data_IF_511105652814
#
_entry.id   IF_511105652814
#
_cell.length_a   1.000
_cell.length_b   1.000
_cell.length_c   1.000
_cell.angle_alpha   90.00
_cell.angle_beta   90.00
_cell.angle_gamma   90.00
#
_symmetry.space_group_name_H-M   'P 1'
#
loop_
_entity.id
_entity.type
_entity.pdbx_description
1 polymer ?
#
# COMPACT_ATOMS: atom_id res chain seq x y z
N UNK A 1 23.27 19.82 24.95
CA UNK A 1 21.64 19.98 24.89
C UNK A 1 20.98 19.71 26.19
N UNK A 2 19.98 19.40 26.09
CA UNK A 2 19.30 19.64 27.57
C UNK A 2 19.24 17.97 27.78
N UNK A 3 19.05 18.15 29.33
CA UNK A 3 19.20 16.64 29.98
C UNK A 3 18.07 16.05 29.36
N UNK A 4 18.05 14.79 29.06
CA UNK A 4 17.58 13.54 29.34
C UNK A 4 16.67 13.88 26.83
N UNK A 5 17.86 14.67 26.52
CA UNK A 5 17.67 14.40 24.88
C UNK A 5 18.45 13.66 24.14
N UNK A 6 17.47 12.78 23.33
CA UNK A 6 17.78 11.75 22.84
C UNK A 6 18.03 11.93 21.15
N UNK A 7 18.09 13.06 20.77
CA UNK A 7 18.00 13.89 19.65
C UNK A 7 17.36 15.34 19.22
N UNK A 8 18.22 15.74 18.17
CA UNK A 8 17.52 17.42 17.71
C UNK A 8 18.07 17.62 16.40
N UNK A 9 16.82 18.45 16.07
CA UNK A 9 16.93 19.13 14.86
C UNK A 9 16.35 20.75 14.78
N UNK A 10 17.64 21.10 13.99
CA UNK A 10 17.55 22.54 13.67
C UNK A 10 17.10 22.83 12.55
N UNK A 11 16.12 23.03 11.81
CA UNK A 11 15.45 23.16 10.68
C UNK A 11 15.31 25.02 10.55
N UNK A 12 15.10 25.69 8.99
CA UNK A 12 14.71 26.76 8.92
C UNK A 12 13.79 26.75 7.66
N UNK A 13 12.43 27.07 7.70
CA UNK A 13 11.25 27.30 7.11
C UNK A 13 10.42 28.06 7.09
N UNK A 14 9.92 28.50 6.23
CA UNK A 14 8.95 30.15 6.10
C UNK A 14 9.65 30.84 6.43
N UNK A 15 11.02 31.26 6.69
CA UNK A 15 11.32 32.57 6.96
C UNK A 15 11.87 32.33 8.70
N UNK A 16 11.55 31.10 9.39
CA UNK A 16 11.62 30.91 10.96
C UNK A 16 13.06 30.03 10.87
N UNK A 17 13.55 30.03 12.19
CA UNK A 17 14.46 28.85 12.90
C UNK A 17 13.45 27.87 13.68
N UNK A 18 13.28 26.91 13.07
CA UNK A 18 12.81 25.78 14.14
C UNK A 18 14.04 24.87 14.87
N UNK A 19 13.20 24.48 16.21
CA UNK A 19 14.53 23.67 16.70
C UNK A 19 13.28 22.73 17.40
N UNK A 20 13.46 21.27 17.05
CA UNK A 20 12.66 20.46 17.47
C UNK A 20 13.42 19.47 18.37
N UNK A 21 13.55 18.97 19.86
CA UNK A 21 13.66 17.96 20.58
C UNK A 21 12.98 17.14 21.06
N UNK A 22 13.91 15.91 20.90
CA UNK A 22 13.41 14.04 21.03
C UNK A 22 13.49 13.90 22.50
N UNK A 23 13.08 14.13 23.46
CA UNK A 23 13.72 13.16 24.85
C UNK A 23 13.50 11.94 24.38
N UNK A 24 14.56 10.86 25.31
CA UNK A 24 14.45 9.29 25.24
C UNK A 24 13.03 9.00 25.85
N UNK A 25 12.55 9.61 27.14
CA UNK A 25 11.81 9.19 27.83
C UNK A 25 10.48 10.55 27.98
N UNK A 26 10.70 11.72 28.93
CA UNK A 26 10.11 12.59 28.67
C UNK A 26 10.72 13.70 29.02
N UNK A 27 10.22 15.13 28.85
CA UNK A 27 11.17 16.07 28.97
C UNK A 27 10.83 16.28 30.96
N UNK A 28 11.26 17.01 31.23
CA UNK A 28 11.13 17.61 32.87
C UNK A 28 9.82 18.23 32.66
N UNK A 29 9.40 19.36 32.20
CA UNK A 29 7.89 19.42 32.33
C UNK A 29 7.36 19.59 31.21
N UNK A 30 6.29 19.03 31.41
CA UNK A 30 5.36 19.31 29.72
C UNK A 30 4.64 20.43 29.17
N UNK A 31 4.73 20.56 28.61
CA UNK A 31 4.53 21.65 27.87
C UNK A 31 2.64 21.61 27.56
N UNK A 32 2.25 22.75 27.82
CA UNK A 32 0.84 22.80 27.14
C UNK A 32 0.33 23.57 26.16
N UNK A 33 -0.52 23.25 25.05
CA UNK A 33 -1.11 22.23 24.92
C UNK A 33 -0.04 20.92 24.18
N UNK A 34 -0.13 19.79 24.10
CA UNK A 34 0.55 18.43 23.43
C UNK A 34 -0.43 18.34 22.05
N UNK A 35 -0.16 18.29 21.24
CA UNK A 35 -0.38 17.60 20.03
C UNK A 35 -0.74 16.23 19.96
N UNK A 36 -1.07 15.56 19.92
CA UNK A 36 -1.51 14.46 19.55
C UNK A 36 -1.61 13.55 17.90
N UNK A 37 -0.44 13.14 17.23
CA UNK A 37 -0.62 13.11 16.07
C UNK A 37 -1.54 11.16 15.80
N UNK A 38 -3.07 11.06 15.65
CA UNK A 38 -3.64 9.93 15.79
C UNK A 38 -4.24 10.04 14.93
N UNK A 39 -4.84 11.15 14.83
CA UNK A 39 -6.61 11.65 13.71
C UNK A 39 -5.50 11.45 12.30
N UNK A 40 -4.83 11.48 12.07
CA UNK A 40 -4.27 11.68 10.58
C UNK A 40 -4.05 10.13 10.47
N UNK A 41 -3.51 9.09 11.44
CA UNK A 41 -3.96 7.66 10.84
C UNK A 41 -5.31 7.20 11.33
N UNK A 42 -5.65 7.65 11.67
CA UNK A 42 -7.28 7.54 11.79
C UNK A 42 -8.31 7.76 10.98
N UNK A 43 -8.21 9.20 9.87
CA UNK A 43 -8.88 9.07 8.89
C UNK A 43 -7.92 8.79 7.72
N UNK A 44 -6.89 8.67 7.53
CA UNK A 44 -6.34 7.56 6.26
C UNK A 44 -6.94 6.00 6.34
N UNK A 45 -7.11 5.61 7.34
CA UNK A 45 -7.47 4.48 7.50
C UNK A 45 -9.13 4.15 7.41
N UNK A 46 -9.67 5.14 7.99
CA UNK A 46 -11.75 4.89 7.85
C UNK A 46 -12.12 5.48 6.31
N UNK A 47 -10.66 6.22 5.54
CA UNK A 47 -11.51 6.56 3.92
C UNK A 47 -10.80 5.91 3.39
N UNK A 48 -9.60 5.13 3.25
CA UNK A 48 -9.05 4.05 2.85
C UNK A 48 -10.17 2.51 2.35
N UNK A 49 -10.57 2.70 4.12
CA UNK A 49 -11.37 1.52 3.90
C UNK A 49 -12.90 1.14 3.64
N UNK A 50 -13.56 2.90 3.71
CA UNK A 50 -14.84 3.05 3.34
C UNK A 50 -14.19 2.78 1.73
N UNK A 51 -13.10 3.71 0.96
CA UNK A 51 -13.13 3.22 -0.58
C UNK A 51 -12.97 2.00 -0.76
N UNK A 52 -12.53 0.82 0.06
CA UNK A 52 -12.09 -0.58 -0.28
C UNK A 52 -13.52 -1.01 -0.38
N UNK A 53 -14.25 -0.95 0.69
CA UNK A 53 -15.77 -1.46 0.64
C UNK A 53 -16.62 -0.69 -0.28
N UNK A 54 -16.47 0.38 -1.00
CA UNK A 54 -17.27 0.95 -2.24
C UNK A 54 -16.72 0.06 -3.51
N UNK A 55 -15.39 -0.06 -3.76
CA UNK A 55 -14.68 -0.45 -4.73
C UNK A 55 -14.75 -1.83 -5.14
N UNK A 56 -14.22 -2.40 -3.80
CA UNK A 56 -14.23 -4.16 -3.44
C UNK A 56 -15.71 -4.89 -3.24
N UNK A 57 -15.70 -4.21 -2.04
CA UNK A 57 -16.96 -4.92 -1.32
C UNK A 57 -18.63 -5.03 -2.18
N UNK A 58 -18.78 -3.86 -2.73
CA UNK A 58 -19.80 -3.35 -3.50
C UNK A 58 -19.55 -4.13 -4.56
N UNK A 59 -18.94 -4.48 -5.49
CA UNK A 59 -18.29 -4.67 -6.64
C UNK A 59 -17.24 -5.86 -6.55
N UNK A 60 -17.54 -6.79 -5.50
CA UNK A 60 -16.91 -8.20 -5.39
C UNK A 60 -16.80 -9.12 -6.48
N UNK A 61 -17.50 -9.25 -7.64
CA UNK A 61 -17.48 -10.27 -8.48
C UNK A 61 -16.74 -9.82 -9.74
N UNK A 62 -16.33 -8.51 -9.49
CA UNK A 62 -16.33 -7.55 -10.89
C UNK A 62 -14.15 -7.66 -10.28
N UNK A 63 -14.36 -7.43 -9.14
CA UNK A 63 -12.72 -6.84 -8.58
C UNK A 63 -12.35 -7.58 -7.41
N UNK A 64 -12.87 -8.70 -6.61
CA UNK A 64 -12.14 -9.54 -6.18
C UNK A 64 -12.22 -11.21 -6.62
N UNK A 65 -13.43 -11.50 -7.09
CA UNK A 65 -13.43 -12.99 -7.52
C UNK A 65 -13.27 -12.80 -8.91
N UNK A 66 -12.02 -14.34 -9.12
CA UNK A 66 -11.72 -14.69 -10.91
C UNK A 66 -12.32 -15.74 -10.80
N UNK A 67 -13.54 -16.12 -11.57
CA UNK A 67 -13.96 -17.64 -11.43
C UNK A 67 -12.78 -18.55 -12.75
N UNK A 68 -12.02 -18.28 -13.12
CA UNK A 68 -11.11 -19.24 -13.57
C UNK A 68 -9.44 -19.28 -12.56
N UNK A 69 -9.63 -18.62 -10.97
CA UNK A 69 -9.04 -19.17 -10.02
C UNK A 69 -9.66 -19.76 -8.77
N UNK A 70 -10.62 -19.34 -8.66
CA UNK A 70 -11.72 -19.94 -7.64
C UNK A 70 -13.55 -19.71 -7.58
N UNK A 71 -14.15 -20.69 -7.79
CA UNK A 71 -15.41 -19.93 -7.68
C UNK A 71 -15.57 -20.26 -6.48
N UNK A 72 -16.20 -18.80 -6.03
CA UNK A 72 -16.34 -18.30 -5.17
C UNK A 72 -17.35 -17.21 -5.00
N UNK A 73 -18.52 -17.01 -3.77
CA UNK A 73 -19.75 -16.42 -3.71
C UNK A 73 -18.83 -14.60 -3.00
N UNK A 74 -19.58 -13.41 -3.30
CA UNK A 74 -18.99 -12.32 -2.86
C UNK A 74 -19.53 -12.42 -1.42
N UNK A 75 -20.08 -12.94 -0.84
CA UNK A 75 -20.30 -13.14 0.63
C UNK A 75 -19.01 -13.96 1.40
N UNK A 76 -18.14 -14.93 0.74
CA UNK A 76 -17.36 -15.44 1.13
C UNK A 76 -15.97 -14.96 0.88
N UNK A 77 -15.98 -14.26 -0.50
CA UNK A 77 -14.95 -13.56 -0.61
C UNK A 77 -14.79 -12.03 0.37
N UNK A 78 -15.58 -11.47 0.58
CA UNK A 78 -15.65 -10.51 1.73
C UNK A 78 -15.53 -11.04 3.09
N UNK A 79 -16.12 -11.94 3.34
CA UNK A 79 -16.11 -12.64 4.96
C UNK A 79 -14.46 -13.42 5.12
N UNK A 80 -13.84 -13.79 4.03
CA UNK A 80 -12.10 -14.12 4.12
C UNK A 80 -11.41 -12.76 4.08
N UNK A 81 -11.81 -11.60 3.37
CA UNK A 81 -11.00 -10.79 3.27
C UNK A 81 -11.09 -9.69 4.75
N UNK A 82 -12.33 -9.38 5.39
CA UNK A 82 -12.44 -9.04 6.74
C UNK A 82 -11.70 -10.19 7.90
N UNK A 83 -12.04 -11.52 7.42
CA UNK A 83 -11.12 -12.34 8.44
C UNK A 83 -10.05 -11.95 8.70
N UNK A 84 -9.28 -11.89 7.66
CA UNK A 84 -7.67 -11.29 7.19
C UNK A 84 -7.27 -10.23 7.94
N UNK A 85 -8.17 -9.20 7.55
CA UNK A 85 -8.39 -7.60 8.90
C UNK A 85 -7.85 -7.95 9.73
N UNK A 86 -8.87 -8.44 10.18
CA UNK A 86 -9.02 -8.98 12.08
C UNK A 86 -8.00 -9.51 12.15
N UNK A 87 -7.88 -10.89 11.67
CA UNK A 87 -6.68 -11.85 12.12
C UNK A 87 -4.85 -11.41 12.02
N UNK A 88 -5.05 -10.68 10.92
CA UNK A 88 -3.68 -10.04 10.45
C UNK A 88 -3.40 -9.13 11.60
N UNK A 89 -3.60 -8.36 12.08
CA UNK A 89 -4.06 -7.49 12.96
C UNK A 89 -3.85 -8.51 14.75
N UNK A 90 -4.45 -8.99 14.87
CA UNK A 90 -4.66 -9.70 16.06
C UNK A 90 -3.20 -10.91 15.89
N UNK A 91 -2.98 -11.70 14.88
CA UNK A 91 -1.79 -12.46 15.07
C UNK A 91 -0.30 -11.71 15.02
N UNK A 92 -0.35 -10.36 14.54
CA UNK A 92 0.97 -9.56 14.71
C UNK A 92 0.74 -8.89 15.60
N UNK A 93 -0.50 -8.75 16.54
CA UNK A 93 -0.39 -7.95 18.33
C UNK A 93 0.37 -8.83 18.65
N UNK A 94 -0.25 -10.18 19.01
CA UNK A 94 0.13 -11.78 19.65
C UNK A 94 1.61 -12.13 19.37
N UNK A 95 2.26 -11.61 18.46
CA UNK A 95 3.49 -12.23 17.64
C UNK A 95 4.58 -11.00 18.68
N UNK A 96 4.08 -9.60 18.53
CA UNK A 96 4.79 -9.16 19.00
C UNK A 96 4.90 -9.13 20.51
N UNK A 97 3.86 -8.95 21.45
CA UNK A 97 3.84 -9.42 22.66
C UNK A 97 4.21 -10.81 23.30
N UNK A 98 4.67 -11.93 22.34
CA UNK A 98 5.15 -12.86 22.52
C UNK A 98 6.20 -13.12 22.48
N UNK A 99 6.95 -12.35 21.63
CA UNK A 99 8.52 -12.27 20.73
C UNK A 99 9.11 -11.56 21.98
N UNK A 100 8.57 -10.15 22.68
CA UNK A 100 9.13 -8.96 23.89
C UNK A 100 9.66 -8.11 22.31
N UNK A 101 10.40 -7.14 23.47
CA UNK A 101 11.19 -5.94 23.10
C UNK A 101 12.52 -6.58 21.98
N UNK A 102 13.22 -7.53 22.76
CA UNK A 102 14.64 -8.15 22.49
C UNK A 102 14.73 -8.96 21.00
N UNK A 103 13.39 -9.51 20.47
CA UNK A 103 13.80 -10.44 19.66
C UNK A 103 13.03 -9.84 18.28
N UNK A 104 13.08 -8.51 17.96
CA UNK A 104 12.75 -8.01 17.04
C UNK A 104 12.95 -8.14 15.66
N UNK A 105 14.71 -8.70 15.41
CA UNK A 105 14.21 -9.57 13.82
C UNK A 105 13.47 -10.30 13.48
N UNK A 106 13.52 -11.36 14.37
CA UNK A 106 12.39 -12.48 14.62
C UNK A 106 11.26 -12.32 14.10
N UNK A 107 10.70 -11.03 14.59
CA UNK A 107 9.32 -10.39 14.36
C UNK A 107 9.28 -10.25 12.80
N UNK A 108 10.28 -9.29 12.58
CA UNK A 108 10.28 -8.94 11.08
C UNK A 108 9.94 -10.27 10.35
N UNK A 109 11.43 -11.43 9.99
CA UNK A 109 11.14 -12.57 9.57
C UNK A 109 9.87 -12.63 10.05
N UNK A 110 9.50 -13.43 10.78
CA UNK A 110 7.81 -13.86 10.30
C UNK A 110 6.72 -13.12 10.13
N UNK A 111 6.70 -11.84 9.92
CA UNK A 111 5.70 -11.03 9.42
C UNK A 111 6.13 -11.29 8.00
N UNK A 112 7.47 -11.12 8.05
CA UNK A 112 7.85 -10.96 5.87
C UNK A 112 7.16 -12.40 5.93
N UNK A 113 7.35 -13.44 6.22
CA UNK A 113 6.92 -15.09 5.57
C UNK A 113 5.45 -15.06 6.08
N UNK A 114 4.77 -14.43 7.43
CA UNK A 114 3.25 -14.75 7.33
C UNK A 114 2.85 -14.36 5.82
N UNK A 115 3.47 -12.77 5.53
CA UNK A 115 2.66 -11.92 4.64
C UNK A 115 3.01 -12.54 3.23
N UNK A 116 3.80 -12.93 3.19
CA UNK A 116 4.48 -14.12 1.83
C UNK A 116 3.44 -15.25 1.65
N UNK A 117 3.10 -16.05 2.72
CA UNK A 117 2.58 -16.89 2.67
C UNK A 117 0.79 -16.89 2.30
N UNK A 118 0.52 -15.52 2.85
CA UNK A 118 -0.80 -14.97 2.93
C UNK A 118 -0.72 -14.51 1.49
N UNK A 119 -0.18 -14.21 0.86
CA UNK A 119 -0.07 -13.44 -0.41
C UNK A 119 0.01 -14.51 -1.26
N UNK A 120 0.48 -15.75 -1.46
CA UNK A 120 0.99 -16.67 -2.03
C UNK A 120 -0.76 -17.53 -2.03
N UNK A 121 -1.46 -18.01 -0.80
CA UNK A 121 -2.75 -18.31 -0.47
C UNK A 121 -3.55 -17.88 -1.10
N UNK A 122 -3.66 -16.96 -0.89
CA UNK A 122 -4.52 -15.56 -1.73
C UNK A 122 -4.80 -15.36 -3.41
N UNK A 123 -3.70 -16.04 -3.84
CA UNK A 123 -3.24 -16.20 -5.35
C UNK A 123 -4.13 -17.50 -5.62
N UNK A 124 -4.88 -18.04 -4.92
CA UNK A 124 -5.52 -19.39 -5.30
C UNK A 124 -6.96 -19.05 -5.06
N UNK A 125 -7.55 -17.65 -4.50
CA UNK A 125 -8.44 -17.43 -4.15
C UNK A 125 -9.31 -16.39 -4.48
N UNK A 126 -8.18 -15.06 -5.11
CA UNK A 126 -8.68 -14.04 -5.28
C UNK A 126 -8.10 -13.42 -6.72
N UNK A 127 -8.59 -12.63 -7.27
CA UNK A 127 -7.81 -12.32 -8.44
C UNK A 127 -6.41 -11.55 -8.57
N UNK A 128 -5.43 -11.85 -9.19
CA UNK A 128 -3.82 -11.00 -8.92
C UNK A 128 -4.29 -9.84 -8.26
N UNK A 129 -4.84 -8.33 -9.19
CA UNK A 129 -5.41 -7.17 -8.13
C UNK A 129 -5.65 -7.25 -6.98
N UNK A 130 -6.82 -7.77 -6.74
CA UNK A 130 -7.50 -8.01 -5.15
C UNK A 130 -6.27 -8.99 -4.15
N UNK A 131 -5.06 -9.58 -5.03
CA UNK A 131 -4.61 -10.31 -3.43
C UNK A 131 -3.46 -9.39 -3.60
N UNK A 132 -2.96 -8.37 -4.16
CA UNK A 132 -2.14 -6.87 -4.27
C UNK A 132 -3.14 -5.88 -2.87
N UNK A 133 -4.08 -5.49 -3.36
CA UNK A 133 -4.77 -4.77 -2.17
C UNK A 133 -5.30 -5.09 -0.49
N UNK A 134 -5.75 -6.35 -1.18
CA UNK A 134 -5.77 -7.52 0.23
C UNK A 134 -4.97 -7.56 1.34
N UNK A 135 -3.07 -7.75 0.64
CA UNK A 135 -1.82 -7.37 1.64
C UNK A 135 -2.20 -6.04 1.99
N UNK A 136 -2.35 -4.87 0.60
CA UNK A 136 -1.95 -3.71 1.45
C UNK A 136 -3.00 -2.97 2.40
N UNK A 137 -4.84 -3.56 2.39
CA UNK A 137 -5.43 -3.03 3.53
C UNK A 137 -5.46 -3.88 4.60
N UNK A 138 -4.19 -4.97 4.52
CA UNK A 138 -3.88 -6.05 5.81
C UNK A 138 -2.55 -5.09 6.74
N UNK A 139 -1.71 -4.88 6.02
CA UNK A 139 -0.47 -4.00 6.49
C UNK A 139 -0.91 -2.40 6.86
N UNK A 140 -2.16 -1.70 6.33
CA UNK A 140 -2.79 -0.83 6.53
C UNK A 140 -3.57 -0.76 7.94
N UNK A 141 -4.22 -1.50 7.59
CA UNK A 141 -4.70 -2.08 9.14
C UNK A 141 -4.08 -2.32 10.12
N UNK A 142 -3.24 -3.37 10.32
CA UNK A 142 -1.81 -3.33 11.48
C UNK A 142 -1.30 -1.85 11.21
N UNK A 143 -0.96 -1.12 10.60
CA UNK A 143 -0.15 0.33 11.23
C UNK A 143 -1.54 0.83 11.72
N UNK A 144 -2.51 1.14 11.57
CA UNK A 144 -3.57 1.77 12.43
C UNK A 144 -3.70 1.42 12.89
N UNK A 145 -4.29 0.34 13.52
CA UNK A 145 -4.10 -0.41 14.76
C UNK A 145 -2.88 -0.20 15.40
N UNK A 146 -1.89 -0.82 15.36
CA UNK A 146 -0.66 0.10 16.28
C UNK A 146 -0.80 1.23 16.51
N UNK A 147 -1.24 2.01 16.15
CA UNK A 147 -1.23 3.43 16.79
C UNK A 147 -2.52 3.56 17.22
N UNK A 148 -3.41 3.04 17.16
CA UNK A 148 -4.70 3.25 18.21
C UNK A 148 -4.47 2.25 19.88
N UNK A 149 -4.14 1.19 19.27
CA UNK A 149 -4.20 0.22 20.60
C UNK A 149 -2.76 -0.10 21.20
N UNK A 150 -1.51 0.49 20.47
CA UNK A 150 -0.43 0.60 21.13
C UNK A 150 0.15 1.91 21.45
N UNK A 151 0.60 2.72 20.31
CA UNK A 151 1.61 3.97 20.62
C UNK A 151 1.20 5.09 21.30
N UNK A 152 -0.57 5.09 20.91
CA UNK A 152 -1.34 6.18 21.98
C UNK A 152 -1.74 5.76 23.44
N UNK A 153 -2.27 4.73 23.44
CA UNK A 153 -1.86 4.11 24.78
C UNK A 153 -0.88 4.08 25.68
N UNK A 154 0.31 3.83 24.74
CA UNK A 154 1.82 4.04 25.65
C UNK A 154 2.20 5.51 25.85
N UNK A 155 2.04 5.98 24.78
CA UNK A 155 2.74 7.66 25.22
C UNK A 155 1.20 8.66 26.28
N UNK A 156 0.40 7.85 26.02
CA UNK A 156 -1.03 8.39 27.00
C UNK A 156 -0.14 7.95 28.49
N UNK A 157 0.33 7.06 28.96
CA UNK A 157 0.88 6.15 30.48
C UNK A 157 2.17 7.08 31.01
N UNK A 158 2.84 7.63 30.08
CA UNK A 158 3.89 8.74 29.85
C UNK A 158 3.57 9.79 29.98
N UNK A 159 2.53 10.26 29.63
CA UNK A 159 2.21 12.07 29.48
C UNK A 159 1.18 11.78 31.41
N UNK A 160 0.58 10.70 31.38
CA UNK A 160 0.00 10.49 32.50
C UNK A 160 0.59 10.34 34.12
N UNK A 161 1.66 9.83 33.65
CA UNK A 161 3.24 9.95 35.14
C UNK A 161 3.42 11.13 35.46
N UNK A 162 3.65 11.73 34.07
CA UNK A 162 4.37 13.23 34.89
C UNK A 162 3.47 14.20 35.14
N UNK A 163 2.02 14.19 34.49
CA UNK A 163 1.45 15.09 35.44
C UNK A 163 0.87 14.75 37.07
N UNK A 164 0.88 13.41 37.16
CA UNK A 164 1.40 12.82 38.21
C UNK A 164 1.74 13.28 39.56
N UNK A 165 3.24 13.63 38.77
CA UNK A 165 4.46 13.46 39.18
C UNK A 165 5.42 12.66 39.17
N UNK A 166 5.20 11.40 38.83
CA UNK A 166 5.49 10.28 38.72
C UNK A 166 6.66 10.05 37.69
N UNK A 167 8.00 9.52 38.17
CA UNK A 167 9.06 8.68 36.87
C UNK A 167 7.86 7.96 36.11
N UNK A 168 8.07 8.36 34.32
CA UNK A 168 7.61 7.80 33.69
C UNK A 168 8.09 6.47 33.46
N UNK A 169 7.65 5.38 33.33
CA UNK A 169 8.31 4.22 33.23
C UNK A 169 8.62 3.97 31.37
N UNK A 170 9.85 3.61 30.95
CA UNK A 170 10.72 3.83 29.92
C UNK A 170 10.11 2.31 29.01
N UNK A 171 9.64 1.15 29.51
CA UNK A 171 8.71 0.11 28.60
C UNK A 171 7.65 0.59 28.07
N UNK A 172 6.98 1.95 28.62
CA UNK A 172 6.10 2.38 27.73
C UNK A 172 6.24 2.71 26.38
N UNK A 173 7.21 3.41 26.59
CA UNK A 173 7.98 4.15 25.52
C UNK A 173 9.10 3.37 24.44
N UNK A 174 9.38 2.66 24.50
CA UNK A 174 10.05 0.81 24.20
C UNK A 174 8.89 0.52 23.54
N UNK A 175 7.87 -0.24 23.70
CA UNK A 175 6.63 -0.72 23.00
C UNK A 175 5.90 0.20 22.09
N UNK A 176 5.85 1.66 22.73
CA UNK A 176 5.71 2.42 21.46
C UNK A 176 6.05 2.49 19.76
N UNK A 177 7.67 2.90 20.75
CA UNK A 177 8.91 2.97 19.52
C UNK A 177 8.88 1.73 18.53
N UNK A 178 8.87 0.01 19.22
CA UNK A 178 8.65 -1.01 18.24
C UNK A 178 7.73 -1.00 17.21
N UNK A 179 6.55 -0.60 17.63
CA UNK A 179 5.77 -0.50 16.87
C UNK A 179 5.45 0.94 15.65
N UNK A 180 5.89 1.71 16.09
CA UNK A 180 6.29 3.07 15.40
C UNK A 180 7.53 2.82 14.22
N UNK A 181 8.29 1.78 14.56
CA UNK A 181 9.42 1.33 13.75
C UNK A 181 9.15 0.27 12.96
N UNK A 182 8.39 -0.61 13.01
CA UNK A 182 7.83 -1.30 12.40
C UNK A 182 6.72 -0.78 11.34
N UNK A 183 5.72 0.37 11.53
CA UNK A 183 4.90 1.21 10.63
C UNK A 183 5.64 1.95 9.43
N UNK A 184 7.24 2.13 9.94
CA UNK A 184 8.05 3.06 9.24
C UNK A 184 8.48 1.93 8.48
N UNK A 185 8.65 0.89 8.51
CA UNK A 185 9.08 -0.15 7.67
C UNK A 185 7.93 -0.42 6.55
N UNK A 186 6.83 -0.75 6.98
CA UNK A 186 5.28 -1.02 6.53
C UNK A 186 5.10 0.42 5.10
N UNK A 187 5.51 1.42 5.50
CA UNK A 187 5.18 2.58 4.83
C UNK A 187 5.26 2.59 3.30
N UNK A 188 6.61 1.79 2.86
CA UNK A 188 6.67 2.07 1.47
C UNK A 188 6.43 1.04 0.34
N UNK A 189 5.74 -0.16 1.48
CA UNK A 189 5.37 -1.29 0.61
C UNK A 189 3.69 -1.00 0.44
N UNK A 190 3.01 -0.45 1.46
CA UNK A 190 1.71 -0.31 1.36
C UNK A 190 1.55 1.04 0.44
N UNK A 191 2.25 2.05 -0.02
CA UNK A 191 2.25 3.12 -0.50
C UNK A 191 2.49 2.48 -2.23
N UNK A 192 3.37 1.73 -2.93
CA UNK A 192 3.35 1.01 -3.65
C UNK A 192 2.01 0.07 -4.39
N UNK A 193 1.85 -0.53 -2.83
CA UNK A 193 0.37 -1.32 -3.22
C UNK A 193 -0.74 -0.47 -3.89
N UNK A 194 -0.67 0.41 -2.77
CA UNK A 194 -1.82 1.83 -3.11
C UNK A 194 -2.43 2.64 -5.04
N UNK A 195 -0.68 2.16 -5.37
CA UNK A 195 -0.61 2.47 -6.88
C UNK A 195 -0.44 1.35 -7.89
N UNK A 196 -0.40 0.28 -6.97
CA UNK A 196 -0.04 -0.81 -8.08
C UNK A 196 -0.88 -1.37 -8.95
N UNK A 197 -2.25 -0.83 -8.54
CA UNK A 197 -3.13 -0.55 -9.55
C UNK A 197 -3.18 0.16 -10.87
N UNK A 198 -2.30 0.97 -11.18
CA UNK A 198 -1.88 1.20 -12.38
C UNK A 198 -0.81 0.67 -13.16
N UNK A 199 -0.32 -0.29 -12.32
CA UNK A 199 0.38 -1.50 -13.17
C UNK A 199 0.49 -2.53 -13.10
N UNK A 200 -0.23 -2.96 -14.51
CA UNK A 200 -0.56 -4.39 -14.37
C UNK A 200 -0.05 -5.41 -15.16
N UNK A 201 1.16 -4.99 -15.61
CA UNK A 201 2.28 -6.13 -15.39
C UNK A 201 2.82 -6.78 -14.21
N UNK A 202 2.51 -5.98 -13.03
CA UNK A 202 2.86 -6.20 -11.63
C UNK A 202 1.67 -7.71 -11.19
N UNK A 203 0.40 -7.05 -11.41
CA UNK A 203 -0.28 -8.31 -10.47
C UNK A 203 -1.34 -8.56 -11.29
N UNK A 204 -0.84 -8.70 -12.90
CA UNK A 204 -0.93 -9.75 -14.10
C UNK A 204 -0.03 -10.50 -14.36
N UNK A 205 0.82 -10.65 -13.75
CA UNK A 205 2.26 -11.81 -14.00
C UNK A 205 1.68 -12.83 -13.62
N UNK A 206 2.22 -14.10 -14.11
CA UNK A 206 1.53 -15.36 -13.36
C UNK A 206 2.25 -15.99 -12.13
N UNK A 207 2.98 -15.28 -12.01
CA UNK A 207 3.51 -14.85 -10.30
C UNK A 207 3.58 -13.80 -9.80
N UNK A 208 2.12 -13.28 -9.83
CA UNK A 208 2.21 -11.72 -9.14
C UNK A 208 2.11 -11.76 -7.33
N UNK A 209 2.50 -12.92 -7.21
CA UNK A 209 2.39 -13.14 -5.80
C UNK A 209 3.78 -13.17 -4.83
N UNK A 210 4.44 -13.69 -6.03
CA UNK A 210 6.06 -13.53 -5.89
C UNK A 210 6.89 -12.37 -6.08
N UNK A 211 6.19 -11.49 -7.36
CA UNK A 211 6.21 -9.89 -8.04
C UNK A 211 6.06 -9.32 -6.32
N UNK A 212 4.96 -9.01 -6.14
CA UNK A 212 4.47 -8.18 -4.71
C UNK A 212 5.09 -8.31 -3.24
N UNK A 213 5.80 -9.77 -3.29
CA UNK A 213 6.33 -10.19 -2.10
C UNK A 213 7.75 -9.60 -2.00
N UNK A 214 8.44 -9.56 -3.43
CA UNK A 214 9.77 -8.77 -3.81
C UNK A 214 10.03 -7.44 -3.86
N UNK A 215 8.57 -6.86 -4.31
CA UNK A 215 9.10 -5.13 -4.41
C UNK A 215 8.53 -5.09 -3.08
N UNK A 216 7.48 -5.30 -2.20
CA UNK A 216 7.40 -5.07 -0.78
C UNK A 216 9.28 -5.54 -0.17
N UNK A 217 9.77 -6.19 -0.04
CA UNK A 217 11.33 -6.25 0.30
C UNK A 217 12.06 -5.54 -0.50
N UNK A 218 12.19 -5.24 -1.37
CA UNK A 218 13.18 -3.87 -1.77
C UNK A 218 12.95 -2.15 -1.83
N UNK A 219 10.82 -2.23 -1.31
CA UNK A 219 10.31 -1.43 -0.72
C UNK A 219 10.82 -1.07 0.84
N UNK A 220 10.92 -2.29 2.10
CA UNK A 220 11.54 -2.61 3.41
C UNK A 220 13.39 -2.31 3.09
N UNK A 221 13.93 -2.41 1.79
CA UNK A 221 14.93 -2.65 2.33
C UNK A 221 15.64 -1.32 1.67
N UNK A 222 14.95 -0.45 0.82
CA UNK A 222 15.23 1.00 0.40
C UNK A 222 14.78 2.01 1.37
N UNK A 223 14.13 1.62 2.56
CA UNK A 223 13.27 2.16 3.70
C UNK A 223 14.60 2.08 4.92
N UNK A 224 15.29 1.10 5.14
CA UNK A 224 16.39 0.39 6.00
C UNK A 224 17.37 1.16 5.70
N UNK A 225 18.00 2.07 4.62
CA UNK A 225 18.44 2.84 4.76
C UNK A 225 18.19 4.35 4.98
N UNK A 226 17.05 4.62 4.85
CA UNK A 226 16.37 5.81 5.72
C UNK A 226 16.01 5.72 7.12
N UNK A 227 16.24 4.73 7.64
CA UNK A 227 16.22 4.53 8.89
C UNK A 227 17.85 4.50 9.49
N UNK A 228 18.67 3.99 9.03
CA UNK A 228 20.15 3.89 8.97
C UNK A 228 20.48 5.52 9.18
N UNK A 229 20.27 6.16 8.09
CA UNK A 229 20.89 7.16 7.47
C UNK A 229 20.16 8.32 9.07
N UNK A 230 18.85 8.58 9.19
CA UNK A 230 18.52 8.99 10.50
C UNK A 230 19.42 8.55 12.05
N UNK A 231 19.70 7.87 11.77
CA UNK A 231 20.63 6.92 13.24
C UNK A 231 22.38 7.64 12.87
N UNK A 232 22.13 8.45 11.58
CA UNK A 232 23.75 9.28 11.51
C UNK A 232 24.95 8.02 11.06
N UNK A 233 24.26 7.04 10.03
CA UNK A 233 24.30 6.08 9.50
C UNK A 233 24.70 6.05 8.07
N UNK A 234 25.42 6.77 7.08
CA UNK A 234 24.75 6.74 5.43
C UNK A 234 25.50 5.31 5.19
N UNK A 235 24.95 4.30 4.72
CA UNK A 235 25.36 3.13 3.72
C UNK A 235 24.90 3.13 1.96
N UNK A 236 25.83 3.50 1.36
CA UNK A 236 25.64 4.31 0.00
C UNK A 236 25.43 2.95 -0.73
N UNK A 237 26.01 1.85 -0.57
CA UNK A 237 25.88 0.66 -0.88
C UNK A 237 24.21 0.04 -0.99
N UNK A 238 23.14 0.44 0.05
CA UNK A 238 22.05 -0.05 0.17
C UNK A 238 21.19 0.59 -1.00
N UNK A 239 21.26 1.61 -1.52
CA UNK A 239 20.62 2.00 -2.41
C UNK A 239 20.84 2.13 -3.73
N UNK A 240 22.09 2.11 -3.79
CA UNK A 240 22.80 0.77 -5.07
C UNK A 240 22.17 -0.03 -5.36
N UNK A 241 22.44 -1.32 -4.64
CA UNK A 241 21.93 -2.28 -4.55
C UNK A 241 20.48 -2.86 -4.47
N UNK A 242 19.63 -1.89 -3.72
CA UNK A 242 18.43 -1.47 -3.95
C UNK A 242 17.88 -0.94 -5.70
N UNK A 243 18.55 0.05 -6.29
CA UNK A 243 18.98 0.24 -7.61
C UNK A 243 18.78 -1.07 -8.79
N UNK A 244 19.40 -1.62 -8.68
CA UNK A 244 20.42 -3.08 -9.21
C UNK A 244 18.97 -4.36 -9.19
N UNK A 245 18.42 -4.14 -7.83
CA UNK A 245 17.55 -4.75 -7.83
C UNK A 245 16.05 -4.88 -8.64
N UNK A 246 16.00 -3.08 -8.49
CA UNK A 246 14.71 -2.68 -9.28
C UNK A 246 15.07 -2.86 -10.54
N UNK A 247 16.24 -2.79 -11.09
CA UNK A 247 16.42 -2.79 -12.53
C UNK A 247 16.18 -4.04 -13.21
N UNK A 248 16.73 -5.37 -12.36
CA UNK A 248 16.35 -6.38 -12.62
C UNK A 248 15.08 -6.97 -12.39
N UNK A 249 14.00 -6.76 -11.41
CA UNK A 249 12.85 -6.85 -11.18
C UNK A 249 11.95 -6.17 -12.17
N UNK A 250 12.46 -5.34 -12.76
CA UNK A 250 11.65 -4.46 -13.50
C UNK A 250 11.65 -5.05 -15.14
N UNK A 251 13.47 -5.76 -15.42
CA UNK A 251 13.69 -6.96 -16.53
C UNK A 251 12.75 -8.09 -16.62
N UNK A 252 12.96 -8.54 -15.30
CA UNK A 252 11.80 -9.90 -15.12
C UNK A 252 10.04 -9.37 -15.22
N UNK A 253 9.55 -8.55 -15.04
CA UNK A 253 7.98 -8.19 -15.19
C UNK A 253 7.61 -7.34 -16.63
N UNK A 254 8.57 -7.16 -16.74
CA UNK A 254 8.91 -6.50 -18.44
C UNK A 254 7.75 -7.39 -19.48
N UNK A 255 6.69 -6.86 -20.02
CA UNK A 255 5.92 -7.32 -21.26
C UNK A 255 6.99 -7.62 -22.33
N UNK A 256 6.32 -8.55 -22.66
CA UNK A 256 7.61 -9.57 -23.66
C UNK A 256 7.66 -7.87 -25.16
N UNK A 257 8.55 -7.63 -26.32
CA UNK A 257 8.48 -6.94 -27.11
C UNK A 257 6.94 -7.09 -28.07
N UNK A 258 6.61 -6.64 -28.31
CA UNK A 258 5.11 -6.12 -29.30
C UNK A 258 5.41 -7.45 -30.40
N UNK A 259 6.63 -7.44 -31.04
CA UNK A 259 7.13 -8.16 -32.15
C UNK A 259 7.55 -9.61 -31.72
N UNK A 260 7.25 -10.22 -30.98
CA UNK A 260 7.34 -11.60 -30.41
C UNK A 260 5.56 -11.88 -30.43
N UNK A 261 4.74 -11.01 -30.15
CA UNK A 261 3.62 -11.57 -30.14
C UNK A 261 3.36 -11.55 -31.62
N UNK A 262 3.22 -11.94 -32.77
CA UNK A 262 3.02 -11.77 -34.35
C UNK A 262 1.73 -11.15 -34.16
N UNK A 263 1.88 -10.17 -34.32
CA UNK A 263 0.69 -8.61 -34.48
C UNK A 263 -0.06 -9.40 -35.78
N UNK A 264 -1.14 -9.79 -35.84
CA UNK A 264 -1.80 -10.34 -37.23
C UNK A 264 -1.69 -9.46 -37.83
N UNK A 265 -1.20 -9.69 -39.28
CA UNK A 265 -1.20 -8.93 -40.62
C UNK A 265 -2.67 -8.02 -40.72
N UNK A 266 -2.42 -6.76 -41.08
CA UNK A 266 -3.77 -5.87 -41.32
C UNK A 266 -4.58 -7.19 -42.06
N UNK A 267 -4.26 -7.80 -43.01
CA UNK A 267 -4.92 -8.60 -44.00
C UNK A 267 -5.78 -10.00 -43.05
N UNK A 268 -4.70 -10.33 -41.69
CA UNK A 268 -5.03 -11.46 -40.76
C UNK A 268 -6.23 -10.74 -40.14
N UNK A 269 -6.08 -9.51 -39.72
CA UNK A 269 -7.37 -9.06 -38.82
C UNK A 269 -8.90 -8.63 -39.36
N UNK A 270 -8.82 -8.12 -41.05
CA UNK A 270 -9.24 -8.05 -41.44
C UNK A 270 -10.01 -9.09 -41.77
N UNK A 271 -9.39 -10.45 -42.07
CA UNK A 271 -9.80 -11.60 -42.27
C UNK A 271 -10.64 -12.58 -41.46
N UNK A 272 -10.37 -12.12 -39.87
CA UNK A 272 -10.98 -12.39 -39.09
C UNK A 272 -12.20 -11.53 -38.35
N UNK A 273 -12.33 -10.64 -38.87
CA UNK A 273 -13.21 -9.57 -38.77
C UNK A 273 -14.38 -9.83 -39.82
N UNK A 274 -14.19 -10.41 -40.46
CA UNK A 274 -15.12 -10.86 -42.02
C UNK A 274 -15.18 -12.12 -41.30
N UNK A 275 -14.38 -13.39 -40.90
CA UNK A 275 -15.29 -14.22 -40.36
C UNK A 275 -15.86 -14.26 -39.00
N UNK A 276 -15.50 -13.43 -38.00
CA UNK A 276 -16.58 -13.16 -36.91
C UNK A 276 -18.06 -12.41 -37.70
N UNK A 277 -17.85 -11.75 -38.95
CA UNK A 277 -19.32 -11.17 -39.03
C UNK A 277 -19.83 -12.59 -40.00
N UNK A 278 -19.12 -13.36 -40.74
CA UNK A 278 -19.85 -14.10 -41.36
C UNK A 278 -20.23 -15.36 -40.40
N UNK A 279 -20.01 -15.35 -39.39
CA UNK A 279 -20.54 -16.50 -38.72
C UNK A 279 -21.60 -15.93 -37.49
N UNK A 280 -21.93 -14.71 -37.25
CA UNK A 280 -22.58 -13.35 -36.64
C UNK A 280 -23.73 -13.75 -37.59
N UNK A 281 -23.90 -14.09 -38.62
CA UNK A 281 -24.52 -13.44 -39.55
C UNK A 281 -26.29 -14.79 -40.09
N UNK A 282 -26.51 -14.96 -38.95
CA UNK A 282 -28.09 -15.33 -38.91
C UNK A 282 -28.96 -14.83 -38.01
N UNK A 283 -28.57 -13.21 -38.31
CA UNK A 283 -29.55 -12.76 -37.67
C UNK A 283 -30.52 -11.49 -39.02
N UNK A 284 -31.70 -11.96 -39.50
CA UNK A 284 -32.35 -11.16 -40.42
C UNK A 284 -31.87 -9.76 -40.54
N UNK A 285 -31.96 -9.64 -41.98
CA UNK A 285 -32.25 -8.62 -42.69
C UNK A 285 -32.97 -8.03 -42.92
N UNK A 286 -33.90 -6.85 -42.48
CA UNK A 286 -34.86 -5.89 -42.70
C UNK A 286 -34.49 -4.62 -43.35
N UNK A 287 -34.59 -4.79 -44.69
CA UNK A 287 -34.14 -3.47 -45.55
C UNK A 287 -35.42 -2.57 -45.00
N UNK A 288 -34.64 -1.24 -44.83
CA UNK A 288 -34.95 -0.16 -45.44
C UNK A 288 -34.13 0.95 -44.44
N UNK A 289 -32.94 1.89 -44.77
CA UNK A 289 -32.99 2.76 -44.61
C UNK A 289 -32.13 3.93 -45.33
N UNK A 290 -32.00 4.64 -46.21
CA UNK A 290 -30.35 5.09 -47.17
C UNK A 290 -29.87 5.79 -45.84
N UNK A 291 -28.47 6.01 -46.07
CA UNK A 291 -27.67 6.75 -45.64
C UNK A 291 -27.42 7.76 -46.10
N UNK A 292 -27.76 9.10 -45.59
CA UNK A 292 -27.25 10.28 -46.05
C UNK A 292 -26.18 10.89 -45.74
N UNK A 293 -25.49 11.99 -46.26
CA UNK A 293 -24.11 12.47 -46.11
C UNK A 293 -23.12 12.29 -45.21
N UNK A 294 -22.04 11.81 -46.12
CA UNK A 294 -20.77 12.41 -45.76
C UNK A 294 -20.36 13.61 -44.76
N UNK A 295 -20.00 13.69 -43.24
CA UNK A 295 -19.53 14.99 -43.13
C UNK A 295 -17.65 14.86 -42.59
N UNK A 296 -17.74 15.77 -43.89
CA UNK A 296 -16.40 16.26 -43.70
C UNK A 296 -15.32 17.04 -42.44
N UNK A 297 -14.45 16.75 -41.72
CA UNK A 297 -13.73 17.17 -40.79
C UNK A 297 -13.59 18.81 -40.73
N UNK A 298 -13.97 20.07 -41.04
CA UNK A 298 -13.70 21.18 -40.39
C UNK A 298 -14.88 22.27 -39.42
N UNK A 299 -13.91 22.49 -38.25
CA UNK A 299 -14.27 23.13 -37.32
C UNK A 299 -14.28 22.61 -35.67
N UNK A 300 -13.17 22.89 -35.29
CA UNK A 300 -13.30 22.58 -34.43
C UNK A 300 -12.53 24.50 -33.73
N UNK A 301 -13.71 25.10 -33.52
CA UNK A 301 -13.40 26.56 -32.86
C UNK A 301 -13.32 26.48 -31.38
N UNK A 302 -12.05 26.90 -30.97
CA UNK A 302 -11.97 27.27 -29.38
C UNK A 302 -13.24 28.17 -28.87
N UNK A 303 -13.21 27.65 -27.56
CA UNK A 303 -14.55 28.44 -27.17
C UNK A 303 -13.66 28.55 -25.64
N UNK A 304 -12.31 29.57 -25.82
CA UNK A 304 -12.46 29.96 -24.03
C UNK A 304 -13.02 31.58 -23.34
N UNK A 305 -13.87 31.14 -22.56
CA UNK A 305 -13.87 32.31 -22.05
C UNK A 305 -14.12 32.69 -20.59
N UNK A 306 -13.73 32.97 -19.87
CA UNK A 306 -14.08 33.65 -18.74
C UNK A 306 -14.92 33.17 -17.42
N UNK A 307 -14.56 32.88 -16.25
CA UNK A 307 -14.78 33.34 -15.34
C UNK A 307 -13.84 34.01 -14.08
N UNK A 308 -13.77 34.97 -14.55
CA UNK A 308 -12.62 35.51 -13.02
C UNK A 308 -14.15 36.19 -12.56
N UNK A 309 -14.32 35.85 -11.22
CA UNK A 309 -14.59 37.09 -9.81
C UNK A 309 -14.53 36.21 -8.31
#
# INVERSE_FOLDING_TARGET
GDEGVGGELWAVHGGGFYHVQKFRVAPAELPAPLHWFKWEAYWTWLSGFALFVVMYYANARSYMIDPTVADISPAQAIGLSLALLAGGWLGYDLLCKRAGLDRERLVGLVVIVVLALVAWGLSHVFSGRAVYLQIGAMIGTMMTANVAHVIIPSQRALVQAKERGLAPDPVHGLRGKQRSVHNTYFTLPVLFIMISSHYPMTWGHPRAWMVLVAIALLAAFVRHFFNLRHRGRTVWAIPAAAALAALALAAVIAPPPPDAVGAPSFAEATSSEARMRLTSGRITMNSTTRPSSIMTPSSMTYMTSSLVN
#
